data_IF_839158896523
#
_entry.id   IF_839158896523
#
_cell.length_a   1.000
_cell.length_b   1.000
_cell.length_c   1.000
_cell.angle_alpha   90.00
_cell.angle_beta   90.00
_cell.angle_gamma   90.00
#
_symmetry.space_group_name_H-M   'P 1'
#
loop_
_entity.id
_entity.type
_entity.pdbx_description
1 polymer ?
#
# COMPACT_ATOMS: atom_id res chain seq x y z
N UNK A 1 7.99 -7.10 -8.88
CA UNK A 1 6.72 -7.77 -7.88
C UNK A 1 7.26 -6.77 -6.16
N UNK A 2 5.82 -5.82 -5.41
CA UNK A 2 6.05 -5.68 -4.57
C UNK A 2 4.72 -6.49 -3.57
N UNK A 3 5.53 -6.69 -2.25
CA UNK A 3 4.19 -7.30 -1.35
C UNK A 3 4.29 -6.41 -0.11
N UNK A 4 2.92 -5.62 0.47
CA UNK A 4 2.85 -5.39 1.82
C UNK A 4 1.67 -6.02 2.28
N UNK A 5 1.77 -5.54 3.72
CA UNK A 5 0.29 -5.73 4.61
C UNK A 5 -0.04 -4.99 5.72
N UNK A 6 -0.90 -4.96 6.00
CA UNK A 6 -1.18 -3.77 6.69
C UNK A 6 -2.68 -4.26 6.76
N UNK A 7 -2.40 -4.32 8.51
CA UNK A 7 -4.10 -4.87 9.42
C UNK A 7 -4.47 -3.33 10.04
N UNK A 8 -5.24 -3.13 9.28
CA UNK A 8 -6.64 -2.39 9.87
C UNK A 8 -7.40 -2.08 11.13
N UNK A 9 -6.92 -3.28 11.40
CA UNK A 9 -7.68 -3.59 12.83
C UNK A 9 -9.19 -3.34 13.31
N UNK A 10 -9.94 -3.71 12.01
CA UNK A 10 -11.44 -2.96 12.09
C UNK A 10 -11.69 -1.38 11.46
N UNK A 11 -10.70 -0.75 11.48
CA UNK A 11 -10.87 1.03 11.36
C UNK A 11 -10.41 0.98 10.03
N UNK A 12 -11.76 1.98 9.32
CA UNK A 12 -11.01 2.41 8.07
C UNK A 12 -9.48 3.11 8.07
N UNK A 13 -8.61 2.91 6.87
CA UNK A 13 -7.61 3.85 6.07
C UNK A 13 -7.98 5.49 6.57
N UNK A 14 -6.84 6.22 7.10
CA UNK A 14 -6.94 7.36 7.20
C UNK A 14 -7.42 8.23 5.93
N UNK A 15 -8.58 9.08 6.08
CA UNK A 15 -9.00 9.86 4.87
C UNK A 15 -8.06 11.04 3.85
N UNK A 16 -6.73 10.58 4.49
CA UNK A 16 -5.43 11.19 3.91
C UNK A 16 -4.64 10.17 3.63
N UNK A 17 -4.54 8.94 3.56
CA UNK A 17 -3.69 7.82 2.80
C UNK A 17 -4.11 7.97 1.19
N UNK A 18 -2.53 8.40 0.86
CA UNK A 18 -2.12 8.36 -0.68
C UNK A 18 -1.52 7.27 -0.91
N UNK A 19 -1.93 6.55 -2.01
CA UNK A 19 -1.71 4.99 -2.40
C UNK A 19 -0.29 5.04 -3.21
N UNK A 20 0.00 6.47 -3.76
CA UNK A 20 1.05 6.35 -4.58
C UNK A 20 2.52 6.56 -3.35
N UNK A 21 2.28 7.61 -1.96
CA UNK A 21 3.36 7.63 -1.26
C UNK A 21 3.26 6.29 -0.96
N UNK A 22 1.85 5.31 -0.74
CA UNK A 22 2.57 3.84 0.66
C UNK A 22 2.68 2.99 -0.61
N UNK A 23 2.49 2.97 -2.20
CA UNK A 23 3.29 2.01 -2.90
C UNK A 23 4.30 2.34 -3.85
N UNK A 24 4.87 3.46 -3.07
CA UNK A 24 5.99 3.58 -3.90
C UNK A 24 7.64 3.17 -3.86
N UNK A 25 7.51 2.57 -5.38
CA UNK A 25 8.56 1.80 -5.73
C UNK A 25 9.95 2.58 -6.34
N UNK A 26 10.97 2.47 -6.62
CA UNK A 26 11.79 2.67 -7.19
C UNK A 26 12.89 1.67 -7.88
N UNK A 27 12.92 1.15 -8.88
CA UNK A 27 12.20 1.57 -10.15
C UNK A 27 10.72 0.69 -9.69
N UNK A 28 9.62 1.49 -10.01
CA UNK A 28 8.05 0.81 -9.68
C UNK A 28 7.87 -0.83 -10.18
N UNK A 29 7.21 -1.59 -8.84
CA UNK A 29 6.56 -2.59 -9.72
C UNK A 29 5.79 -3.06 -10.46
N UNK A 30 6.40 -4.18 -11.55
CA UNK A 30 4.95 -4.47 -12.28
C UNK A 30 3.83 -5.02 -11.85
N UNK A 31 4.11 -5.91 -10.62
CA UNK A 31 2.48 -6.35 -9.73
C UNK A 31 3.06 -6.01 -8.66
N UNK A 32 1.77 -5.24 -7.69
CA UNK A 32 1.73 -5.35 -6.51
C UNK A 32 0.87 -6.08 -6.01
N UNK A 33 0.71 -6.79 -4.40
CA UNK A 33 0.20 -7.47 -3.93
C UNK A 33 -0.34 -6.74 -2.56
N UNK A 34 -1.32 -6.38 -1.98
CA UNK A 34 -1.61 -5.88 -0.94
C UNK A 34 -2.81 -6.98 -0.16
N UNK A 35 -2.20 -6.87 1.20
CA UNK A 35 -3.51 -7.67 2.44
C UNK A 35 -3.61 -7.18 3.63
#
# INVERSE_FOLDING_TARGET
>A
LFVATWNVGGKSPPNHLSLDDWLHTSPPADIYVLG
#
